data_IF_292759633491
#
_entry.id   IF_292759633491
#
_cell.length_a   1.000
_cell.length_b   1.000
_cell.length_c   1.000
_cell.angle_alpha   90.00
_cell.angle_beta   90.00
_cell.angle_gamma   90.00
#
_symmetry.space_group_name_H-M   'P 1'
#
loop_
_entity.id
_entity.type
_entity.pdbx_description
1 polymer ?
2 non-polymer ?
3 water ?
#
# COMPACT_ATOMS: atom_id res chain seq x y z
N UNK A 4 20.86 16.92 6.16
CA UNK A 4 20.02 17.30 5.02
C UNK A 4 19.83 16.18 3.99
N UNK A 5 18.61 15.70 3.77
CA UNK A 5 18.36 14.70 2.72
C UNK A 5 18.01 15.42 1.41
N UNK A 6 18.79 15.21 0.34
CA UNK A 6 18.49 15.77 -0.99
C UNK A 6 17.32 15.12 -1.75
N UNK A 7 16.92 15.73 -2.86
CA UNK A 7 15.87 15.13 -3.67
C UNK A 7 16.22 13.73 -4.13
N UNK A 8 17.42 13.55 -4.67
CA UNK A 8 17.88 12.21 -5.03
C UNK A 8 17.85 11.27 -3.83
N UNK A 9 18.34 11.71 -2.67
CA UNK A 9 18.26 10.95 -1.43
C UNK A 9 16.84 10.43 -1.20
N UNK A 10 15.86 11.31 -1.34
CA UNK A 10 14.47 10.99 -1.05
C UNK A 10 13.83 10.05 -2.08
N UNK A 11 14.11 10.26 -3.36
CA UNK A 11 13.70 9.32 -4.41
C UNK A 11 14.26 7.95 -4.09
N UNK A 12 15.52 7.90 -3.67
CA UNK A 12 16.17 6.63 -3.31
C UNK A 12 15.52 5.89 -2.15
N UNK A 13 15.21 6.60 -1.07
CA UNK A 13 14.49 6.01 0.05
C UNK A 13 13.08 5.57 -0.34
N UNK A 14 12.32 6.43 -1.00
CA UNK A 14 10.98 6.08 -1.46
C UNK A 14 10.97 4.85 -2.39
N UNK A 15 11.94 4.72 -3.30
CA UNK A 15 12.07 3.53 -4.13
C UNK A 15 12.22 2.25 -3.29
N UNK A 16 13.04 2.33 -2.24
CA UNK A 16 13.29 1.22 -1.32
C UNK A 16 12.07 0.86 -0.48
N UNK A 17 11.22 1.84 -0.15
CA UNK A 17 9.96 1.56 0.56
C UNK A 17 9.01 0.69 -0.28
N UNK A 18 8.98 0.96 -1.57
CA UNK A 18 8.06 0.35 -2.49
C UNK A 18 8.72 -0.72 -3.38
N UNK A 19 9.85 -1.27 -2.94
CA UNK A 19 10.69 -2.17 -3.75
C UNK A 19 9.97 -3.47 -4.12
N UNK A 20 9.29 -4.05 -3.14
CA UNK A 20 8.52 -5.27 -3.35
C UNK A 20 7.16 -5.04 -4.00
N UNK A 21 6.80 -3.77 -4.23
CA UNK A 21 5.51 -3.42 -4.88
C UNK A 21 5.84 -3.22 -6.35
N UNK A 22 4.91 -2.96 -7.25
CA UNK A 22 5.40 -2.98 -8.64
C UNK A 22 5.48 -1.60 -9.29
N UNK A 23 6.04 -0.64 -8.56
CA UNK A 23 5.92 0.78 -8.90
C UNK A 23 7.04 1.24 -9.81
N UNK A 24 6.63 1.67 -11.00
CA UNK A 24 7.48 2.34 -11.96
C UNK A 24 8.30 3.46 -11.32
N UNK A 25 9.54 3.63 -11.78
CA UNK A 25 10.42 4.68 -11.27
C UNK A 25 9.82 6.09 -11.44
N UNK A 26 9.19 6.34 -12.59
CA UNK A 26 8.54 7.62 -12.89
C UNK A 26 7.45 7.92 -11.86
N UNK A 27 6.80 6.89 -11.32
CA UNK A 27 5.70 7.09 -10.39
C UNK A 27 6.21 7.42 -8.98
N UNK A 28 7.32 6.80 -8.59
CA UNK A 28 8.02 7.16 -7.36
C UNK A 28 8.48 8.63 -7.43
N UNK A 29 9.05 9.02 -8.56
CA UNK A 29 9.42 10.42 -8.74
C UNK A 29 8.24 11.38 -8.54
N UNK A 30 7.12 11.12 -9.21
CA UNK A 30 5.92 11.94 -9.11
C UNK A 30 5.45 12.03 -7.65
N UNK A 31 5.49 10.88 -6.97
CA UNK A 31 5.11 10.81 -5.57
C UNK A 31 5.95 11.76 -4.72
N UNK A 32 7.27 11.67 -4.84
CA UNK A 32 8.15 12.51 -4.07
C UNK A 32 7.94 13.99 -4.41
N UNK A 33 7.83 14.31 -5.70
CA UNK A 33 7.76 15.71 -6.13
C UNK A 33 6.41 16.34 -5.70
N UNK A 34 5.42 15.49 -5.39
CA UNK A 34 4.05 15.95 -5.03
C UNK A 34 3.98 16.34 -3.54
N UNK A 35 4.93 15.83 -2.75
CA UNK A 35 4.96 15.91 -1.28
C UNK A 35 6.36 16.37 -0.87
N UNK A 36 6.78 17.54 -1.44
CA UNK A 36 8.17 17.91 -1.28
C UNK A 36 8.53 18.30 0.17
N UNK A 37 7.55 18.70 0.99
CA UNK A 37 7.83 19.05 2.40
C UNK A 37 7.74 17.96 3.47
N UNK A 38 7.50 16.73 3.04
CA UNK A 38 7.23 15.64 3.98
C UNK A 38 8.50 14.85 4.29
N UNK A 39 8.63 14.36 5.52
CA UNK A 39 9.75 13.48 5.91
C UNK A 39 9.77 12.14 5.15
N UNK A 40 10.88 11.41 5.25
CA UNK A 40 10.92 9.99 4.83
C UNK A 40 9.92 9.12 5.57
N UNK A 41 9.69 9.43 6.84
CA UNK A 41 8.68 8.69 7.59
C UNK A 41 7.32 8.74 6.86
N UNK A 42 7.07 9.81 6.11
CA UNK A 42 5.80 10.03 5.42
C UNK A 42 5.53 8.92 4.44
N UNK A 43 6.52 8.57 3.62
CA UNK A 43 6.26 7.59 2.57
C UNK A 43 6.12 6.17 3.16
N UNK A 44 6.74 5.91 4.30
CA UNK A 44 6.51 4.64 5.03
C UNK A 44 5.10 4.57 5.60
N UNK A 45 4.63 5.65 6.22
CA UNK A 45 3.23 5.76 6.68
C UNK A 45 2.19 5.62 5.57
N UNK A 46 2.53 6.14 4.39
CA UNK A 46 1.64 6.04 3.27
C UNK A 46 1.51 4.55 2.91
N UNK A 47 2.62 3.86 2.68
CA UNK A 47 2.54 2.44 2.35
C UNK A 47 1.80 1.65 3.41
N UNK A 48 2.08 1.90 4.68
CA UNK A 48 1.48 1.14 5.77
C UNK A 48 -0.04 1.38 5.79
N UNK A 49 -0.48 2.56 5.38
CA UNK A 49 -1.90 2.86 5.35
C UNK A 49 -2.63 2.10 4.24
N UNK A 50 -2.00 1.97 3.07
CA UNK A 50 -2.57 1.26 1.97
C UNK A 50 -2.63 -0.26 2.40
N UNK A 51 -1.60 -0.76 3.04
CA UNK A 51 -1.65 -2.20 3.42
C UNK A 51 -2.65 -2.48 4.53
N UNK A 52 -2.73 -1.59 5.51
CA UNK A 52 -3.82 -1.62 6.51
C UNK A 52 -5.19 -1.89 5.88
N UNK A 53 -5.58 -1.02 4.97
CA UNK A 53 -6.79 -1.19 4.17
C UNK A 53 -6.92 -2.51 3.44
N UNK A 54 -5.86 -2.90 2.75
CA UNK A 54 -5.88 -4.11 1.96
C UNK A 54 -6.01 -5.37 2.83
N UNK A 55 -5.33 -5.37 3.96
CA UNK A 55 -5.35 -6.52 4.86
C UNK A 55 -6.75 -6.63 5.43
N UNK A 56 -7.37 -5.50 5.82
CA UNK A 56 -8.72 -5.55 6.35
C UNK A 56 -9.71 -6.10 5.34
N UNK A 57 -9.56 -5.75 4.06
CA UNK A 57 -10.38 -6.37 3.08
C UNK A 57 -10.17 -7.88 3.01
N UNK A 58 -8.91 -8.28 3.00
CA UNK A 58 -8.58 -9.68 2.93
C UNK A 58 -9.13 -10.49 4.11
N UNK A 59 -9.11 -9.94 5.31
CA UNK A 59 -9.73 -10.62 6.43
C UNK A 59 -11.18 -11.02 6.14
N UNK A 60 -11.94 -10.10 5.61
CA UNK A 60 -13.34 -10.28 5.25
C UNK A 60 -13.51 -11.28 4.15
N UNK A 61 -12.64 -11.20 3.14
CA UNK A 61 -12.56 -12.21 2.06
C UNK A 61 -12.38 -13.64 2.60
N UNK A 62 -11.44 -13.81 3.52
CA UNK A 62 -11.08 -15.13 4.05
C UNK A 62 -12.29 -15.59 4.85
N UNK A 63 -12.86 -14.69 5.65
CA UNK A 63 -14.05 -15.06 6.41
C UNK A 63 -15.23 -15.58 5.64
N UNK A 64 -15.58 -14.92 4.57
CA UNK A 64 -16.69 -15.29 3.69
C UNK A 64 -16.31 -16.65 3.02
N UNK A 65 -15.06 -16.76 2.60
CA UNK A 65 -14.65 -17.97 1.87
C UNK A 65 -14.73 -19.19 2.82
N UNK A 66 -14.25 -19.01 4.04
CA UNK A 66 -14.27 -20.04 5.07
C UNK A 66 -15.68 -20.47 5.44
N UNK A 67 -16.60 -19.52 5.58
CA UNK A 67 -17.99 -19.86 5.85
C UNK A 67 -18.59 -20.69 4.73
N UNK A 68 -18.28 -20.28 3.50
CA UNK A 68 -18.71 -21.01 2.33
C UNK A 68 -18.14 -22.43 2.26
N UNK A 69 -16.85 -22.57 2.56
CA UNK A 69 -16.24 -23.94 2.59
C UNK A 69 -16.79 -24.89 3.63
N UNK A 70 -17.11 -24.39 4.82
CA UNK A 70 -17.76 -25.19 5.84
C UNK A 70 -19.11 -25.78 5.40
N UNK A 71 -19.91 -25.05 4.62
CA UNK A 71 -21.17 -25.62 4.11
C UNK A 71 -21.05 -26.84 3.19
N UNK A 72 -19.96 -26.96 2.43
CA UNK A 72 -19.73 -28.09 1.53
C UNK A 72 -18.58 -29.01 2.01
N UNK A 73 -18.31 -28.97 3.32
CA UNK A 73 -17.16 -29.61 3.96
C UNK A 73 -15.86 -29.60 3.13
N UNK A 74 -15.47 -28.44 2.61
CA UNK A 74 -14.29 -28.36 1.76
C UNK A 74 -13.06 -28.19 2.63
N UNK A 75 -11.98 -28.86 2.24
CA UNK A 75 -10.74 -28.89 3.00
C UNK A 75 -9.69 -27.98 2.33
N UNK A 76 -10.06 -27.33 1.23
CA UNK A 76 -9.13 -26.43 0.56
C UNK A 76 -8.88 -25.22 1.48
N UNK A 77 -7.67 -24.68 1.36
CA UNK A 77 -7.25 -23.64 2.30
C UNK A 77 -7.83 -22.31 1.88
N UNK A 78 -7.59 -21.28 2.71
CA UNK A 78 -8.07 -19.95 2.40
C UNK A 78 -7.33 -19.30 1.23
N UNK A 79 -7.95 -18.28 0.62
CA UNK A 79 -7.23 -17.47 -0.36
C UNK A 79 -6.03 -16.69 0.24
N UNK A 80 -4.94 -16.61 -0.53
CA UNK A 80 -3.71 -15.95 -0.15
C UNK A 80 -3.91 -14.45 -0.29
N UNK A 81 -3.22 -13.70 0.57
CA UNK A 81 -3.22 -12.24 0.47
C UNK A 81 -2.60 -11.87 -0.88
N UNK A 82 -3.22 -10.96 -1.63
CA UNK A 82 -2.65 -10.49 -2.89
C UNK A 82 -2.17 -9.05 -2.70
N UNK A 83 -0.98 -8.78 -3.20
CA UNK A 83 -0.47 -7.41 -3.09
C UNK A 83 -1.43 -6.37 -3.70
N UNK A 84 -1.60 -5.26 -3.00
CA UNK A 84 -2.32 -4.09 -3.51
C UNK A 84 -1.68 -3.66 -4.84
N UNK A 85 -2.50 -3.29 -5.82
CA UNK A 85 -1.99 -2.72 -7.08
C UNK A 85 -1.69 -1.23 -6.83
N UNK A 86 -0.42 -0.87 -6.73
CA UNK A 86 -0.07 0.47 -6.25
C UNK A 86 0.04 1.49 -7.37
N UNK A 87 -1.08 1.95 -7.91
CA UNK A 87 -1.10 2.91 -9.00
C UNK A 87 -0.83 4.32 -8.47
N UNK A 88 -0.41 5.21 -9.35
CA UNK A 88 -0.01 6.57 -8.95
C UNK A 88 -1.15 7.36 -8.30
N UNK A 89 -2.31 7.32 -8.93
CA UNK A 89 -3.51 8.04 -8.46
C UNK A 89 -3.98 7.62 -7.02
N UNK A 90 -3.86 6.32 -6.78
CA UNK A 90 -4.11 5.78 -5.47
C UNK A 90 -3.10 6.23 -4.46
N UNK A 91 -1.81 6.17 -4.83
CA UNK A 91 -0.75 6.60 -3.93
C UNK A 91 -0.87 8.09 -3.57
N UNK A 92 -1.24 8.87 -4.57
CA UNK A 92 -1.40 10.32 -4.37
C UNK A 92 -2.60 10.62 -3.44
N UNK A 93 -3.66 9.82 -3.60
CA UNK A 93 -4.87 9.90 -2.76
C UNK A 93 -4.53 9.61 -1.31
N UNK A 94 -3.92 8.46 -1.05
CA UNK A 94 -3.49 8.12 0.32
C UNK A 94 -2.60 9.23 0.89
N UNK A 95 -1.65 9.70 0.09
CA UNK A 95 -0.80 10.84 0.48
C UNK A 95 -1.58 12.08 0.85
N UNK A 96 -2.60 12.37 0.05
CA UNK A 96 -3.50 13.49 0.35
C UNK A 96 -4.37 13.28 1.57
N UNK A 97 -4.70 12.04 1.91
CA UNK A 97 -5.41 11.79 3.15
C UNK A 97 -4.53 12.05 4.36
N UNK A 98 -3.29 11.58 4.30
CA UNK A 98 -2.31 11.79 5.36
C UNK A 98 -1.95 13.26 5.63
N UNK A 99 -1.91 14.07 4.59
CA UNK A 99 -1.68 15.46 4.86
C UNK A 99 -2.79 16.23 5.59
N UNK A 100 -4.05 15.82 5.61
CA UNK A 100 -5.10 16.66 6.24
C UNK A 100 -5.04 16.98 7.76
N UNK A 101 -4.50 16.07 8.58
CA UNK A 101 -4.02 16.39 9.97
C UNK A 101 -3.05 17.61 10.05
N UNK A 102 -2.15 17.71 9.08
CA UNK A 102 -1.11 18.71 9.11
C UNK A 102 -1.61 20.05 8.53
X LIG B 1 -9.97 4.54 4.31
X LIG B 1 -8.61 4.27 4.12
X LIG B 1 -10.68 4.55 2.97
X LIG B 1 -12.03 4.87 3.20
X LIG B 1 -10.58 3.17 2.33
X LIG B 1 -9.66 3.21 1.26
#
# INVERSE_FOLDING_TARGET
GIDPFTREDRIGVCKGIFRTDNVADDDIVKLVDTFPGQSIDFFGALRARVYDDEVRKWVSEVGVDTIGKKLVNSKEGPPSFEQPKMTIDKLLGYGGMLVQEQENVKR
GOL C1 O1 C2 O2 C3 O3
#
